data_IF_751785957289
#
_entry.id   IF_751785957289
#
_cell.length_a   1.000
_cell.length_b   1.000
_cell.length_c   1.000
_cell.angle_alpha   90.00
_cell.angle_beta   90.00
_cell.angle_gamma   90.00
#
_symmetry.space_group_name_H-M   'P 1'
#
loop_
_entity.id
_entity.type
_entity.pdbx_description
1 polymer ?
#
# COMPACT_ATOMS: atom_id res chain seq x y z
N UNK A 1 -5.07 -11.58 13.42
CA UNK A 1 -5.82 -12.51 12.37
C UNK A 1 -5.02 -11.53 10.91
N UNK A 2 -5.09 -12.18 9.80
CA UNK A 2 -4.94 -11.51 8.64
C UNK A 2 -6.24 -11.91 7.64
N UNK A 3 -7.29 -11.07 7.63
CA UNK A 3 -8.46 -10.91 6.48
C UNK A 3 -8.40 -9.27 5.80
N UNK A 4 -9.36 -9.71 4.53
CA UNK A 4 -9.60 -8.72 3.58
C UNK A 4 -10.22 -7.33 4.04
N UNK A 5 -9.44 -6.24 3.65
CA UNK A 5 -10.79 -4.72 4.14
C UNK A 5 -12.04 -5.14 3.73
N UNK A 6 -12.46 -5.91 2.68
CA UNK A 6 -14.17 -5.60 2.24
C UNK A 6 -14.92 -6.28 3.59
N UNK A 7 -14.51 -7.62 4.13
CA UNK A 7 -14.79 -8.12 5.30
C UNK A 7 -14.73 -6.86 6.50
N UNK A 8 -14.46 -5.54 6.64
CA UNK A 8 -13.93 -5.31 7.47
C UNK A 8 -14.58 -3.59 7.19
N UNK A 9 -15.43 -3.02 6.52
CA UNK A 9 -15.48 -2.28 5.75
C UNK A 9 -15.52 -0.95 7.05
N UNK A 10 -15.47 -1.05 8.14
CA UNK A 10 -15.80 -0.05 9.22
C UNK A 10 -13.95 0.37 9.96
N UNK A 11 -13.45 -0.55 9.47
CA UNK A 11 -11.92 0.18 9.25
C UNK A 11 -11.32 1.40 7.66
N UNK A 12 -12.31 1.42 6.95
CA UNK A 12 -11.24 1.34 5.72
C UNK A 12 -11.18 3.15 6.08
N UNK A 13 -12.08 3.50 6.58
CA UNK A 13 -11.97 5.76 6.75
C UNK A 13 -10.71 5.78 7.47
N UNK A 14 -10.55 4.91 8.40
CA UNK A 14 -9.14 4.79 9.36
C UNK A 14 -7.83 4.81 8.58
N UNK A 15 -7.79 3.51 7.80
CA UNK A 15 -6.74 3.21 7.34
C UNK A 15 -6.49 4.26 6.11
N UNK A 16 -7.23 4.56 5.28
CA UNK A 16 -7.21 5.48 4.00
C UNK A 16 -6.33 6.84 5.29
N UNK A 17 -7.02 7.12 6.38
CA UNK A 17 -6.61 8.44 6.82
C UNK A 17 -5.17 8.12 7.12
N UNK A 18 -4.83 7.02 8.09
CA UNK A 18 -3.39 6.61 7.90
C UNK A 18 -2.62 6.68 6.94
N UNK A 19 -3.05 5.94 5.63
CA UNK A 19 -2.19 6.65 4.56
C UNK A 19 -1.73 7.72 3.49
N UNK A 20 -3.09 8.25 3.62
CA UNK A 20 -3.24 9.78 3.61
C UNK A 20 -1.77 10.58 4.64
N UNK A 21 -2.36 10.55 5.80
CA UNK A 21 -1.06 10.97 6.53
C UNK A 21 0.33 10.90 6.39
N UNK A 22 0.51 9.09 6.09
CA UNK A 22 1.68 8.68 6.10
C UNK A 22 2.29 9.54 5.02
N UNK A 23 1.44 9.14 3.87
CA UNK A 23 2.40 9.71 2.65
C UNK A 23 1.21 11.03 1.98
N UNK A 24 1.88 12.26 2.81
CA UNK A 24 1.13 13.28 2.54
C UNK A 24 1.98 13.85 1.34
N UNK A 25 2.90 13.76 1.70
CA UNK A 25 4.10 14.13 0.55
C UNK A 25 3.38 13.60 -1.18
N UNK A 26 3.18 12.72 -0.75
CA UNK A 26 2.67 11.96 -2.23
C UNK A 26 1.20 12.10 -2.42
N UNK A 27 0.20 12.51 -1.66
CA UNK A 27 -0.82 12.98 -2.11
C UNK A 27 -1.51 14.87 -1.60
N UNK A 28 -0.55 14.98 -1.25
CA UNK A 28 -0.75 16.55 -1.15
C UNK A 28 -2.23 17.34 -0.99
N UNK A 29 -2.69 17.30 -2.40
CA UNK A 29 -3.45 18.00 -3.31
C UNK A 29 -4.95 17.40 -3.27
N UNK A 30 -5.00 16.07 -2.54
CA UNK A 30 -6.40 15.20 -2.12
C UNK A 30 -6.61 15.73 -1.27
N UNK A 31 -8.17 15.88 -0.80
CA UNK A 31 -8.26 16.17 0.23
C UNK A 31 -9.03 15.11 0.97
N UNK A 32 -8.84 14.71 2.31
CA UNK A 32 -9.16 13.39 3.07
C UNK A 32 -10.20 13.02 2.41
N UNK A 33 -11.13 14.11 2.54
CA UNK A 33 -13.27 13.03 2.14
C UNK A 33 -12.88 12.85 0.93
N UNK A 34 -12.73 13.24 -0.40
CA UNK A 34 -12.83 12.55 -1.57
C UNK A 34 -11.52 11.52 -1.34
N UNK A 35 -10.26 11.32 -0.47
CA UNK A 35 -9.54 10.04 -1.13
C UNK A 35 -10.13 8.60 0.28
N UNK A 36 -10.43 9.27 1.32
CA UNK A 36 -11.19 7.98 1.94
C UNK A 36 -12.71 7.52 0.92
N UNK A 37 -13.75 8.64 0.21
CA UNK A 37 -14.48 7.99 -0.92
C UNK A 37 -13.74 7.52 -1.63
N UNK A 38 -12.89 7.50 -2.11
CA UNK A 38 -11.82 6.58 -3.42
C UNK A 38 -11.31 5.77 -2.90
N UNK A 39 -10.92 5.36 -2.12
CA UNK A 39 -10.49 4.24 -1.06
C UNK A 39 -11.43 3.15 -0.96
N UNK A 40 -12.35 3.48 -0.60
CA UNK A 40 -13.62 2.89 -0.05
C UNK A 40 -14.28 2.37 -1.20
N UNK A 41 -14.42 3.26 -2.35
CA UNK A 41 -15.22 2.26 -3.68
C UNK A 41 -14.03 1.65 -4.11
N UNK A 42 -12.65 1.49 -4.04
CA UNK A 42 -11.67 0.61 -4.48
C UNK A 42 -11.83 -0.45 -4.04
N UNK A 43 -12.25 -0.88 -3.17
CA UNK A 43 -12.33 -2.22 -2.04
C UNK A 43 -13.70 -2.60 -2.79
N UNK A 44 -14.55 -1.92 -2.96
CA UNK A 44 -15.67 -2.50 -3.20
C UNK A 44 -16.20 -3.15 -4.57
N UNK A 45 -15.18 -1.97 -6.12
CA UNK A 45 -15.38 -2.43 -7.27
C UNK A 45 -14.48 -3.41 -7.69
N UNK A 46 -13.32 -3.60 -6.04
CA UNK A 46 -12.16 -4.39 -6.26
C UNK A 46 -10.80 -3.94 -7.30
N UNK A 47 -10.63 -2.55 -7.22
CA UNK A 47 -9.82 -1.69 -8.12
C UNK A 47 -8.61 -1.47 -7.64
N UNK A 48 -9.02 -1.64 -5.56
CA UNK A 48 -7.70 -1.91 -4.52
C UNK A 48 -8.11 -3.13 -4.22
N UNK A 49 -7.62 -3.94 -3.60
CA UNK A 49 -7.47 -4.98 -2.67
C UNK A 49 -6.35 -4.55 -1.74
N UNK A 50 -7.09 -4.51 -0.44
CA UNK A 50 -6.62 -4.12 1.01
C UNK A 50 -6.32 -5.59 1.77
N UNK A 51 -5.24 -6.42 2.34
CA UNK A 51 -5.02 -7.30 3.33
C UNK A 51 -4.74 -6.63 4.56
N UNK A 52 -5.63 -6.81 5.72
CA UNK A 52 -5.55 -6.32 7.23
C UNK A 52 -4.73 -6.96 7.88
N UNK A 53 -4.14 -6.14 9.22
CA UNK A 53 -3.80 -7.00 10.15
C UNK A 53 -4.11 -6.38 11.39
N UNK A 54 -4.96 -7.67 12.22
CA UNK A 54 -6.42 -7.05 13.37
C UNK A 54 -5.29 -8.00 14.57
N UNK A 55 -5.43 -7.48 16.04
CA UNK A 55 -5.20 -7.65 16.78
C UNK A 55 -6.58 -7.60 17.69
N UNK A 56 -7.45 -8.28 18.17
CA UNK A 56 -8.40 -8.36 18.86
C UNK A 56 -9.32 -7.54 18.15
N UNK A 57 -9.81 -7.58 16.82
CA UNK A 57 -10.63 -6.58 15.72
C UNK A 57 -10.02 -5.23 15.94
N UNK A 58 -8.72 -4.90 16.66
CA UNK A 58 -8.18 -3.53 16.56
C UNK A 58 -7.38 -3.83 15.01
N UNK A 59 -7.39 -2.21 14.36
CA UNK A 59 -6.59 -2.20 13.07
C UNK A 59 -4.90 -2.09 13.33
N UNK A 60 -3.86 -2.86 13.13
CA UNK A 60 -2.45 -2.69 13.25
C UNK A 60 -1.94 -2.23 12.05
N UNK A 61 -1.94 -2.24 11.04
CA UNK A 61 -1.41 -1.76 9.38
C UNK A 61 -2.26 -3.08 8.58
N UNK A 62 -2.04 -2.54 7.16
CA UNK A 62 -2.55 -3.18 5.67
C UNK A 62 -1.33 -3.60 5.00
N UNK A 63 -1.77 -4.11 3.83
CA UNK A 63 -0.94 -4.06 2.35
C UNK A 63 -1.95 -4.21 1.57
N UNK A 64 -1.97 -3.48 0.14
CA UNK A 64 -2.66 -2.79 -0.47
C UNK A 64 -1.93 -3.44 -1.87
N UNK A 65 -2.84 -3.51 -3.26
CA UNK A 65 -2.42 -4.19 -3.98
C UNK A 65 -3.75 -3.51 -5.20
N UNK A 66 -3.46 -2.70 -5.80
CA UNK A 66 -4.24 -2.29 -7.01
C UNK A 66 -4.55 -2.96 -8.22
N UNK A 67 -5.74 -3.08 -8.45
CA UNK A 67 -5.97 -4.46 -9.87
C UNK A 67 -5.00 -3.98 -11.04
N UNK A 68 -5.36 -2.76 -11.31
CA UNK A 68 -4.70 -2.13 -12.58
C UNK A 68 -3.14 -2.34 -12.75
N UNK A 69 -2.32 -2.41 -11.67
CA UNK A 69 -0.88 -2.94 -11.15
C UNK A 69 -0.62 -3.98 -11.76
N UNK A 70 -1.81 -5.48 -12.20
CA UNK A 70 -1.56 -6.89 -12.08
C UNK A 70 -1.81 -6.92 -13.35
N UNK A 71 -1.13 -6.79 -14.48
CA UNK A 71 -1.31 -7.26 -15.42
C UNK A 71 -1.24 -9.18 -15.62
N UNK A 72 -2.02 -9.89 -16.23
CA UNK A 72 -1.59 -11.09 -16.21
C UNK A 72 -0.50 -11.94 -16.22
N UNK A 73 0.11 -12.77 -15.67
CA UNK A 73 1.27 -13.04 -15.79
C UNK A 73 2.62 -12.89 -14.76
N UNK A 74 2.43 -11.98 -13.83
CA UNK A 74 3.27 -11.65 -13.27
C UNK A 74 3.96 -12.34 -12.55
N UNK A 75 5.46 -12.35 -12.60
CA UNK A 75 6.51 -13.82 -11.63
C UNK A 75 6.96 -12.75 -10.83
N UNK A 76 6.57 -11.56 -10.53
CA UNK A 76 7.43 -10.76 -9.54
C UNK A 76 6.33 -9.60 -8.73
N UNK A 77 6.79 -8.96 -7.72
CA UNK A 77 6.00 -8.08 -6.91
C UNK A 77 7.01 -6.91 -7.19
N UNK A 78 6.79 -5.85 -6.87
CA UNK A 78 7.53 -4.54 -7.14
C UNK A 78 7.04 -3.58 -6.28
N UNK A 79 8.07 -3.01 -5.86
CA UNK A 79 7.70 -1.38 -4.52
C UNK A 79 8.80 -0.74 -4.06
N UNK A 80 8.71 0.27 -3.94
CA UNK A 80 9.52 1.06 -3.47
C UNK A 80 9.57 1.72 -2.16
N UNK A 81 11.05 2.30 -1.97
CA UNK A 81 11.14 2.75 -0.44
C UNK A 81 12.24 3.98 -0.47
N UNK A 82 11.95 4.69 0.65
CA UNK A 82 13.14 5.66 0.61
C UNK A 82 13.99 6.19 2.30
N UNK A 83 13.21 4.83 3.00
CA UNK A 83 14.43 4.35 4.05
C UNK A 83 13.73 2.97 4.64
N UNK A 84 13.24 2.18 3.96
CA UNK A 84 13.55 0.37 4.42
C UNK A 84 13.92 -0.64 3.69
N UNK A 85 14.84 -0.10 2.52
CA UNK A 85 15.41 -0.63 1.58
C UNK A 85 16.04 -1.71 2.50
N UNK A 86 17.04 -1.56 3.69
CA UNK A 86 17.61 -2.98 3.91
C UNK A 86 16.66 -3.87 4.97
N UNK A 87 15.25 -3.43 5.28
CA UNK A 87 14.12 -4.04 5.99
C UNK A 87 13.85 -4.78 5.06
N UNK A 88 13.72 -4.61 3.46
CA UNK A 88 12.57 -5.50 2.74
C UNK A 88 13.77 -6.34 1.65
N UNK A 89 15.33 -6.04 1.78
CA UNK A 89 16.65 -7.14 1.67
C UNK A 89 16.60 -8.26 2.62
N UNK A 90 16.56 -8.01 3.23
CA UNK A 90 16.72 -9.17 4.59
C UNK A 90 15.82 -9.97 4.86
N UNK A 91 14.98 -9.83 3.79
CA UNK A 91 13.44 -10.64 3.71
C UNK A 91 13.39 -11.49 2.28
N UNK A 92 14.26 -10.80 1.78
CA UNK A 92 14.66 -11.79 0.14
C UNK A 92 14.45 -10.99 -0.78
N UNK A 93 14.01 -9.31 -1.07
CA UNK A 93 13.74 -8.59 -1.45
C UNK A 93 15.03 -8.29 -2.39
N UNK A 94 14.84 -8.01 -3.99
CA UNK A 94 16.33 -7.72 -4.55
C UNK A 94 16.55 -6.07 -4.84
N UNK A 95 17.67 -5.46 -4.99
CA UNK A 95 17.72 -4.13 -5.15
C UNK A 95 17.52 -4.13 -6.77
N UNK A 96 16.72 -3.10 -7.09
CA UNK A 96 16.34 -3.07 -8.71
C UNK A 96 17.01 -1.67 -9.20
N UNK A 97 16.97 -0.82 -8.79
CA UNK A 97 17.04 0.71 -9.15
C UNK A 97 17.05 1.73 -8.15
N UNK A 98 18.35 2.86 -8.00
CA UNK A 98 17.82 3.94 -7.44
C UNK A 98 17.17 5.45 -8.20
N UNK A 99 16.16 6.13 -7.15
CA UNK A 99 15.94 6.88 -7.86
C UNK A 99 15.56 8.51 -7.29
N UNK A 100 15.33 9.32 -7.90
CA UNK A 100 14.39 10.45 -7.01
C UNK A 100 13.48 11.03 -7.41
N UNK A 101 12.35 11.15 -6.07
CA UNK A 101 11.09 11.71 -6.32
C UNK A 101 10.66 12.06 -4.94
N UNK A 102 9.88 13.03 -5.46
CA UNK A 102 9.45 13.76 -3.67
C UNK A 102 10.39 14.32 -2.59
N UNK A 103 11.17 14.81 -3.69
CA UNK A 103 12.60 15.43 -3.07
C UNK A 103 13.92 14.35 -2.31
N UNK A 104 13.66 12.94 -2.14
CA UNK A 104 14.01 12.09 -1.29
C UNK A 104 14.62 11.15 -2.75
N UNK A 105 15.67 10.24 -2.06
CA UNK A 105 16.32 8.82 -3.04
C UNK A 105 15.18 7.93 -2.27
N UNK A 106 14.93 7.38 -3.28
CA UNK A 106 14.71 5.55 -3.18
C UNK A 106 14.63 4.25 -4.04
N UNK A 107 14.41 3.40 -3.40
CA UNK A 107 15.04 2.33 -4.52
C UNK A 107 13.72 1.34 -4.40
N UNK A 108 14.05 0.95 -5.99
CA UNK A 108 13.27 0.66 -6.72
C UNK A 108 13.38 -1.62 -5.93
N UNK A 109 12.47 -2.22 -5.65
CA UNK A 109 13.01 -3.60 -5.23
C UNK A 109 12.13 -4.16 -6.08
N UNK A 110 12.41 -5.64 -6.35
CA UNK A 110 11.34 -6.84 -7.09
C UNK A 110 11.48 -8.03 -5.87
N UNK A 111 10.60 -8.85 -5.96
CA UNK A 111 10.49 -9.60 -5.25
C UNK A 111 9.50 -10.72 -5.71
N UNK A 112 10.48 -12.04 -6.73
CA UNK A 112 9.77 -13.46 -7.28
C UNK A 112 9.11 -13.97 -6.26
N UNK A 113 7.74 -14.58 -7.63
CA UNK A 113 6.67 -15.23 -6.54
C UNK A 113 6.42 -16.45 -7.17
#
# INVERSE_FOLDING_TARGET
MIDWLSNHPHHSDTLARWLHEQFAYEYADVPLAQWQQEFADGQTDGSLYSLLALDDGNLLGSASLARDDLPLGHTHLYLHTHDRAEYYHKRGWQYLEQFQAWGKSHWLMQYPL
#
